data_IF_965729548641
#
_entry.id   IF_965729548641
#
_cell.length_a   1.000
_cell.length_b   1.000
_cell.length_c   1.000
_cell.angle_alpha   90.00
_cell.angle_beta   90.00
_cell.angle_gamma   90.00
#
_symmetry.space_group_name_H-M   'P 1'
#
loop_
_entity.id
_entity.type
_entity.pdbx_description
1 polymer ?
#
# COMPACT_ATOMS: atom_id res chain seq x y z
N UNK A 1 -10.57 28.52 -21.24
CA UNK A 1 -10.19 29.05 -19.83
C UNK A 1 -9.44 27.69 -19.20
N UNK A 2 -8.28 27.91 -18.35
CA UNK A 2 -7.87 26.70 -18.13
C UNK A 2 -8.19 25.99 -17.07
N UNK A 3 -8.62 25.36 -16.89
CA UNK A 3 -9.33 24.89 -15.36
C UNK A 3 -8.35 24.64 -14.32
N UNK A 4 -8.69 25.53 -12.84
CA UNK A 4 -8.01 25.03 -12.21
C UNK A 4 -7.53 23.35 -11.26
N UNK A 5 -6.45 23.21 -10.72
CA UNK A 5 -6.09 22.24 -9.96
C UNK A 5 -7.85 21.25 -9.60
N UNK A 6 -8.16 22.86 -8.57
CA UNK A 6 -9.39 21.88 -7.57
C UNK A 6 -10.47 21.72 -8.89
N UNK A 7 -10.86 22.48 -10.24
CA UNK A 7 -11.70 22.16 -10.85
C UNK A 7 -11.72 21.07 -11.59
N UNK A 8 -10.68 20.13 -12.05
CA UNK A 8 -10.37 19.23 -12.83
C UNK A 8 -10.81 17.62 -11.87
N UNK A 9 -10.26 18.34 -10.44
CA UNK A 9 -10.56 17.10 -9.17
C UNK A 9 -11.91 16.74 -9.38
N UNK A 10 -13.12 17.61 -9.25
CA UNK A 10 -14.31 17.68 -8.31
C UNK A 10 -14.87 16.57 -8.81
N UNK A 11 -14.93 16.15 -10.68
CA UNK A 11 -15.40 15.00 -10.88
C UNK A 11 -15.56 13.74 -9.94
N UNK A 12 -14.03 13.31 -9.61
CA UNK A 12 -13.38 12.26 -8.77
C UNK A 12 -13.69 11.93 -7.64
N UNK A 13 -13.52 13.54 -6.27
CA UNK A 13 -14.14 13.66 -5.33
C UNK A 13 -15.25 13.44 -5.10
N UNK A 14 -16.50 14.02 -5.97
CA UNK A 14 -17.81 13.76 -6.21
C UNK A 14 -18.53 11.95 -6.05
N UNK A 15 -17.32 11.49 -7.18
CA UNK A 15 -17.66 10.15 -7.28
C UNK A 15 -17.21 9.00 -6.33
N UNK A 16 -15.57 9.76 -5.25
CA UNK A 16 -15.60 8.80 -4.12
C UNK A 16 -16.47 9.68 -2.97
N UNK A 17 -16.78 10.29 -2.84
CA UNK A 17 -17.97 10.86 -1.83
C UNK A 17 -19.17 9.93 -2.03
N UNK A 18 -19.57 9.60 -2.92
CA UNK A 18 -20.89 8.71 -3.48
C UNK A 18 -20.94 7.36 -3.35
N UNK A 19 -19.34 6.97 -2.71
CA UNK A 19 -19.23 5.59 -2.89
C UNK A 19 -18.90 5.55 -1.27
N UNK A 20 -18.90 6.34 -0.66
CA UNK A 20 -18.73 6.37 0.92
C UNK A 20 -17.42 6.63 1.21
N UNK A 21 -16.54 6.68 0.12
CA UNK A 21 -15.07 7.25 0.73
C UNK A 21 -14.42 7.88 1.78
N UNK A 22 -13.90 7.29 2.54
CA UNK A 22 -13.61 8.53 3.72
C UNK A 22 -12.66 9.35 3.63
N UNK A 23 -12.84 10.84 4.02
CA UNK A 23 -12.18 11.88 3.56
C UNK A 23 -10.67 11.82 3.65
N UNK A 24 -10.00 11.30 4.79
CA UNK A 24 -8.88 11.14 4.37
C UNK A 24 -8.48 10.02 2.66
N UNK A 25 -9.68 9.34 2.73
CA UNK A 25 -8.75 8.91 1.25
C UNK A 25 -9.12 9.64 -0.27
N UNK A 26 -9.86 10.46 -0.25
CA UNK A 26 -9.72 11.77 -1.14
C UNK A 26 -8.52 12.50 -0.88
N UNK A 27 -8.43 13.44 0.10
CA UNK A 27 -7.53 14.01 0.05
C UNK A 27 -6.43 13.28 -0.59
N UNK A 28 -5.65 12.31 0.25
CA UNK A 28 -4.51 11.39 -0.51
C UNK A 28 -4.64 11.39 -2.17
N UNK A 29 -5.57 10.84 -2.46
CA UNK A 29 -6.27 10.65 -4.01
C UNK A 29 -6.08 12.29 -4.32
N UNK A 30 -6.49 12.94 -3.95
CA UNK A 30 -6.24 14.78 -4.82
C UNK A 30 -4.69 14.44 -5.06
N UNK A 31 -3.92 14.48 -3.60
CA UNK A 31 -2.01 14.64 -3.49
C UNK A 31 -1.61 13.56 -4.94
N UNK A 32 -2.19 12.62 -4.88
CA UNK A 32 -1.36 12.10 -6.02
C UNK A 32 -1.84 12.06 -7.43
N UNK A 33 -3.56 12.89 -7.49
CA UNK A 33 -3.87 13.38 -8.58
C UNK A 33 -2.71 14.62 -9.38
N UNK A 34 -2.87 15.29 -8.44
CA UNK A 34 -1.83 16.77 -8.57
C UNK A 34 -0.49 16.21 -9.17
N UNK A 35 0.39 15.06 -8.54
CA UNK A 35 1.59 14.37 -8.72
C UNK A 35 1.15 13.99 -10.24
N UNK A 36 0.45 13.65 -10.53
CA UNK A 36 0.19 12.68 -12.00
C UNK A 36 -0.06 13.86 -13.04
N UNK A 37 -0.86 15.07 -12.61
CA UNK A 37 -0.96 15.97 -13.45
C UNK A 37 0.76 16.81 -13.59
N UNK A 38 1.56 16.77 -12.74
CA UNK A 38 2.54 17.39 -12.53
C UNK A 38 3.77 16.46 -13.53
N UNK A 39 3.38 15.40 -14.02
CA UNK A 39 4.28 14.75 -14.72
C UNK A 39 4.91 13.49 -14.05
N UNK A 40 4.66 13.40 -12.69
CA UNK A 40 5.75 12.27 -11.78
C UNK A 40 4.96 11.08 -12.43
N UNK A 41 5.66 10.27 -12.40
CA UNK A 41 5.33 8.60 -13.33
C UNK A 41 5.40 7.34 -12.20
N UNK A 42 5.85 7.50 -11.05
CA UNK A 42 6.35 6.66 -9.63
C UNK A 42 7.52 5.80 -9.82
N UNK A 43 8.11 5.93 -10.90
CA UNK A 43 9.65 5.55 -11.90
C UNK A 43 10.56 5.55 -10.70
N UNK A 44 11.10 4.88 -10.27
CA UNK A 44 12.64 5.15 -9.47
C UNK A 44 13.23 4.63 -10.43
N UNK A 45 14.36 5.86 -10.86
CA UNK A 45 15.87 5.35 -11.72
C UNK A 45 16.90 4.66 -10.95
N UNK A 46 17.67 3.74 -11.57
CA UNK A 46 18.57 2.91 -11.28
C UNK A 46 19.96 4.24 -10.57
N UNK A 47 20.15 5.08 -11.58
CA UNK A 47 21.08 6.09 -11.21
C UNK A 47 20.49 6.70 -9.88
N UNK A 48 19.24 6.59 -9.15
CA UNK A 48 18.77 7.13 -8.23
C UNK A 48 18.91 6.60 -6.69
N UNK A 49 18.96 5.32 -6.80
CA UNK A 49 19.19 3.96 -5.96
C UNK A 49 20.51 3.71 -5.51
N UNK A 50 20.84 3.10 -4.16
CA UNK A 50 22.25 2.26 -3.95
C UNK A 50 21.97 1.02 -3.73
N UNK A 51 22.68 -0.19 -4.25
CA UNK A 51 22.35 -1.23 -3.04
C UNK A 51 23.01 -1.17 -1.84
N UNK A 52 21.68 -1.55 -1.06
CA UNK A 52 21.78 -2.44 0.53
C UNK A 52 23.50 -3.34 0.83
N UNK A 53 24.13 -2.78 1.13
CA UNK A 53 24.98 -4.07 1.19
C UNK A 53 25.04 -5.23 2.30
N UNK A 54 24.56 -4.80 3.36
CA UNK A 54 24.30 -5.97 4.55
C UNK A 54 23.15 -5.44 5.41
N UNK A 55 22.34 -6.55 5.78
CA UNK A 55 21.36 -6.53 6.76
C UNK A 55 21.56 -7.66 7.63
N UNK A 56 21.14 -7.56 9.37
CA UNK A 56 20.66 -8.23 10.33
C UNK A 56 20.18 -9.37 9.12
N UNK A 57 20.73 -10.84 9.76
CA UNK A 57 20.13 -12.29 9.91
C UNK A 57 19.64 -12.44 11.39
N UNK A 58 18.26 -12.28 10.63
CA UNK A 58 16.83 -12.89 11.60
C UNK A 58 17.65 -14.31 12.20
N UNK A 59 18.20 -15.19 12.11
CA UNK A 59 18.67 -16.38 12.83
C UNK A 59 19.54 -16.14 13.70
N UNK A 60 20.57 -14.97 13.71
CA UNK A 60 21.45 -15.00 14.85
C UNK A 60 20.72 -13.36 15.36
N UNK A 61 19.54 -12.60 15.66
CA UNK A 61 18.89 -11.63 16.05
C UNK A 61 19.25 -12.13 18.01
N UNK A 62 20.05 -11.29 18.60
CA UNK A 62 20.03 -11.56 20.30
C UNK A 62 19.01 -12.08 20.77
N UNK A 63 19.45 -13.40 21.92
CA UNK A 63 18.53 -14.01 22.57
C UNK A 63 17.62 -13.38 23.57
N UNK A 64 17.83 -11.64 24.42
CA UNK A 64 17.16 -11.40 24.83
C UNK A 64 15.90 -10.81 23.75
N UNK A 65 15.50 -10.40 22.55
CA UNK A 65 15.02 -9.71 22.00
C UNK A 65 13.22 -11.30 22.26
N UNK A 66 13.99 -12.30 22.31
CA UNK A 66 12.52 -13.48 22.86
C UNK A 66 11.80 -12.79 24.27
N UNK A 67 12.48 -12.48 25.11
CA UNK A 67 11.91 -12.10 25.96
C UNK A 67 10.79 -10.84 25.55
N UNK A 68 11.67 -10.05 25.44
CA UNK A 68 10.99 -8.78 24.88
C UNK A 68 9.96 -9.14 24.13
N UNK A 69 10.02 -10.00 22.86
CA UNK A 69 9.28 -10.34 22.00
C UNK A 69 7.66 -10.71 22.46
N UNK A 70 8.09 -11.38 23.88
CA UNK A 70 7.04 -12.59 24.75
C UNK A 70 6.50 -11.36 25.71
N UNK A 71 6.68 -10.36 25.78
CA UNK A 71 5.98 -8.86 26.47
C UNK A 71 4.97 -8.05 25.65
N UNK A 72 5.92 -8.13 24.09
CA UNK A 72 5.54 -7.54 23.31
C UNK A 72 3.59 -7.74 22.82
N UNK A 73 3.87 -8.78 22.28
CA UNK A 73 2.97 -10.19 21.63
C UNK A 73 1.47 -9.31 22.21
N UNK A 74 1.34 -9.63 23.61
CA UNK A 74 -0.06 -9.20 24.05
C UNK A 74 -0.98 -7.98 23.19
N UNK A 75 0.33 -7.00 23.23
CA UNK A 75 -0.34 -5.54 22.50
C UNK A 75 0.09 -6.03 20.62
N UNK A 76 0.37 -6.76 20.32
CA UNK A 76 0.74 -6.67 18.90
C UNK A 76 -0.18 -7.31 18.33
N UNK A 77 -1.07 -6.40 16.73
CA UNK A 77 -1.81 -6.39 16.16
C UNK A 77 -1.56 -7.19 14.64
N UNK A 78 -1.88 -8.42 14.75
CA UNK A 78 -1.38 -8.95 13.41
C UNK A 78 -2.54 -8.54 12.06
N UNK A 79 -2.00 -8.11 10.87
CA UNK A 79 -3.21 -7.52 9.77
C UNK A 79 -2.24 -8.24 8.56
N UNK A 80 -3.23 -9.36 8.25
CA UNK A 80 -2.93 -10.08 6.68
C UNK A 80 -3.76 -9.06 5.91
N UNK A 81 -2.81 -8.43 4.80
CA UNK A 81 -3.23 -7.76 3.22
C UNK A 81 -4.10 -9.00 2.30
N UNK A 82 -5.59 -8.80 2.32
CA UNK A 82 -6.53 -9.44 1.64
C UNK A 82 -7.07 -8.53 0.68
N UNK A 83 -6.76 -7.22 0.12
CA UNK A 83 -7.74 -6.61 -0.99
C UNK A 83 -7.73 -6.95 -2.55
N UNK A 84 -6.79 -6.92 -2.62
CA UNK A 84 -6.23 -7.35 -3.99
C UNK A 84 -6.94 -8.56 -4.70
N UNK A 85 -7.24 -8.41 -5.92
CA UNK A 85 -7.90 -9.16 -6.91
C UNK A 85 -6.58 -10.00 -7.60
N UNK A 86 -6.70 -11.19 -7.78
CA UNK A 86 -5.60 -11.68 -8.37
C UNK A 86 -5.36 -11.91 -10.17
N UNK A 87 -5.98 -10.75 -10.79
CA UNK A 87 -5.80 -10.43 -12.17
C UNK A 87 -4.92 -10.85 -12.86
N UNK A 88 -3.70 -10.69 -12.43
CA UNK A 88 -2.31 -11.52 -13.50
C UNK A 88 -2.49 -13.18 -13.48
N UNK A 89 -3.43 -13.64 -12.32
CA UNK A 89 -3.58 -15.02 -12.92
C UNK A 89 -4.91 -15.77 -13.16
N UNK A 90 -5.56 -14.47 -14.05
CA UNK A 90 -7.16 -14.68 -14.32
C UNK A 90 -7.92 -14.75 -13.53
N UNK A 91 -7.56 -14.18 -12.28
CA UNK A 91 -8.36 -14.03 -10.87
C UNK A 91 -9.38 -12.95 -10.79
N UNK A 92 -11.26 -13.39 -10.57
CA UNK A 92 -11.83 -12.30 -10.05
C UNK A 92 -12.47 -12.20 -9.14
N UNK A 93 -11.60 -12.74 -7.72
CA UNK A 93 -11.59 -12.43 -6.67
C UNK A 93 -10.12 -12.66 -5.73
N UNK A 94 -9.76 -12.68 -4.25
CA UNK A 94 -8.84 -12.56 -3.68
C UNK A 94 -7.89 -13.57 -3.49
N UNK A 95 -6.75 -13.46 -4.18
CA UNK A 95 -5.87 -14.74 -4.38
C UNK A 95 -6.07 -15.86 -2.59
N UNK A 96 -6.14 -15.42 -1.93
CA UNK A 96 -6.47 -16.10 -0.56
C UNK A 96 -7.15 -17.22 -0.47
N UNK A 97 -8.27 -17.27 -1.35
CA UNK A 97 -9.43 -18.06 -1.76
C UNK A 97 -9.12 -19.80 -2.13
N UNK A 98 -7.40 -19.40 -2.98
CA UNK A 98 -7.19 -20.73 -3.51
C UNK A 98 -6.83 -21.79 -2.52
N UNK A 99 -7.37 -22.76 -2.86
CA UNK A 99 -6.73 -23.94 -1.91
C UNK A 99 -5.27 -24.37 -2.34
N UNK A 100 -4.16 -24.21 -0.80
CA UNK A 100 -2.71 -24.35 -0.54
C UNK A 100 -2.63 -25.85 -0.84
N UNK A 101 -3.15 -26.51 0.02
CA UNK A 101 -2.80 -27.79 0.82
C UNK A 101 -4.28 -28.38 1.22
N UNK A 102 -4.07 -29.12 0.69
CA UNK A 102 -5.68 -30.21 1.28
C UNK A 102 -6.71 -29.58 1.40
N UNK A 103 -7.13 -28.94 0.16
CA UNK A 103 -8.82 -28.28 0.19
C UNK A 103 -8.62 -27.31 0.94
#
# INVERSE_FOLDING_TARGET
MIATLTEQFVPFANRLEAQGAHPIFIDIFASYYEQLLAGQTGLISEESIEPVDSLPDAERLPADLQAIGREALERTAVIKLNGGLGTGMGLEQAKSLLPVKQG
#
